data_IF_792816723986
#
_entry.id   IF_792816723986
#
_cell.length_a   1.000
_cell.length_b   1.000
_cell.length_c   1.000
_cell.angle_alpha   90.00
_cell.angle_beta   90.00
_cell.angle_gamma   90.00
#
_symmetry.space_group_name_H-M   'P 1'
#
loop_
_entity.id
_entity.type
_entity.pdbx_description
1 polymer ?
#
# COMPACT_ATOMS: atom_id res chain seq x y z
N UNK A 1 -24.57 12.74 44.48
CA UNK A 1 -24.32 14.04 43.06
C UNK A 1 -23.12 14.11 42.79
N UNK A 2 -22.20 13.83 41.66
CA UNK A 2 -21.41 15.13 40.89
C UNK A 2 -20.39 13.64 40.15
N UNK A 3 -20.18 13.95 38.59
CA UNK A 3 -20.22 12.99 37.89
C UNK A 3 -18.64 13.45 37.20
N UNK A 4 -17.72 12.24 36.43
CA UNK A 4 -17.05 12.09 36.07
C UNK A 4 -16.29 12.26 35.01
N UNK A 5 -15.50 13.30 34.77
CA UNK A 5 -15.15 13.96 33.55
C UNK A 5 -15.02 13.09 32.41
N UNK A 6 -16.02 12.98 31.14
CA UNK A 6 -15.35 11.75 30.22
C UNK A 6 -14.75 12.36 29.50
N UNK A 7 -13.07 11.47 29.24
CA UNK A 7 -12.11 12.04 27.67
C UNK A 7 -12.24 11.74 26.83
N UNK A 8 -12.76 12.46 25.75
CA UNK A 8 -13.25 12.00 24.44
C UNK A 8 -11.67 11.39 23.64
N UNK A 9 -12.02 9.73 23.82
CA UNK A 9 -10.72 9.55 22.50
C UNK A 9 -11.49 10.17 21.09
N UNK A 10 -10.75 10.83 20.24
CA UNK A 10 -11.07 10.94 18.62
C UNK A 10 -10.71 10.07 18.32
N UNK A 11 -11.19 8.60 17.99
CA UNK A 11 -11.62 7.97 16.77
C UNK A 11 -11.17 8.51 15.49
N UNK A 12 -10.27 9.20 14.91
CA UNK A 12 -10.11 9.21 13.62
C UNK A 12 -10.31 7.90 12.96
N UNK A 13 -11.29 7.97 12.63
CA UNK A 13 -11.74 6.80 11.32
C UNK A 13 -10.83 6.95 10.13
N UNK A 14 -10.01 6.10 9.61
CA UNK A 14 -9.05 5.48 9.09
C UNK A 14 -9.86 5.03 7.48
N UNK A 15 -10.55 6.12 6.89
CA UNK A 15 -10.91 6.13 5.35
C UNK A 15 -9.74 6.08 4.70
N UNK A 16 -9.78 4.92 4.65
CA UNK A 16 -8.55 4.26 3.20
C UNK A 16 -9.07 4.65 1.98
N UNK A 17 -8.65 5.55 1.35
CA UNK A 17 -8.44 6.25 0.15
C UNK A 17 -7.91 4.90 -1.07
N UNK A 18 -8.54 4.19 -1.26
CA UNK A 18 -7.52 3.45 -2.73
C UNK A 18 -7.61 4.48 -3.36
N UNK A 19 -6.68 4.49 -3.59
CA UNK A 19 -6.36 4.97 -5.30
C UNK A 19 -6.30 3.77 -5.61
N UNK A 20 -7.48 3.46 -6.73
CA UNK A 20 -7.70 2.77 -8.09
C UNK A 20 -7.07 3.05 -9.11
N UNK A 21 -5.81 2.42 -9.71
CA UNK A 21 -5.05 2.97 -10.63
C UNK A 21 -5.83 2.09 -12.07
N UNK A 22 -6.27 2.62 -12.98
CA UNK A 22 -6.85 1.97 -14.10
C UNK A 22 -5.55 1.89 -14.87
N UNK A 23 -5.10 0.49 -14.91
CA UNK A 23 -4.19 0.06 -16.09
C UNK A 23 -4.68 -0.08 -16.97
N UNK A 24 -4.60 1.02 -18.05
CA UNK A 24 -4.84 0.46 -19.56
C UNK A 24 -3.23 0.05 -19.97
N UNK A 25 -3.17 -0.45 -20.25
CA UNK A 25 -2.14 -1.24 -21.36
C UNK A 25 -1.78 -0.17 -22.75
N UNK A 26 -0.81 -0.07 -23.42
CA UNK A 26 -0.70 -0.16 -24.55
C UNK A 26 -0.82 1.20 -25.67
N UNK A 27 0.14 2.12 -25.54
CA UNK A 27 0.10 3.65 -26.74
C UNK A 27 0.80 4.50 -26.34
N UNK A 28 1.44 4.83 -27.00
CA UNK A 28 2.67 5.77 -27.86
C UNK A 28 2.13 7.01 -27.35
N UNK A 29 3.48 8.05 -26.73
CA UNK A 29 3.72 9.41 -26.89
C UNK A 29 2.73 10.09 -26.88
N UNK A 30 2.53 11.23 -25.84
CA UNK A 30 1.75 12.29 -25.43
C UNK A 30 2.38 13.53 -24.48
N UNK A 31 3.41 14.18 -24.55
CA UNK A 31 3.33 14.84 -23.21
C UNK A 31 1.64 15.93 -22.97
N UNK A 32 1.24 15.76 -22.18
CA UNK A 32 0.26 16.72 -21.53
C UNK A 32 0.57 18.60 -22.03
N UNK A 33 0.22 18.66 -22.92
CA UNK A 33 0.25 20.23 -23.03
C UNK A 33 -0.81 20.75 -21.43
N UNK A 34 -0.69 21.38 -20.14
CA UNK A 34 -1.67 21.79 -19.11
C UNK A 34 -2.36 23.17 -20.74
N UNK A 35 -3.80 22.96 -20.34
CA UNK A 35 -4.53 24.09 -20.96
C UNK A 35 -5.29 24.25 -19.36
N UNK A 36 -5.13 25.70 -19.13
CA UNK A 36 -5.96 25.64 -18.07
C UNK A 36 -7.96 25.87 -18.36
N UNK A 37 -8.09 24.82 -17.55
CA UNK A 37 -9.50 24.74 -17.42
C UNK A 37 -10.17 25.88 -16.70
N UNK A 38 -10.54 26.86 -17.41
CA UNK A 38 -11.62 27.56 -16.33
C UNK A 38 -12.69 27.17 -16.70
N UNK A 39 -13.25 26.48 -15.96
CA UNK A 39 -14.72 26.30 -15.39
C UNK A 39 -14.98 25.91 -13.52
N UNK A 40 -14.89 26.50 -12.61
CA UNK A 40 -16.52 26.96 -12.24
C UNK A 40 -17.38 26.06 -11.34
N UNK A 41 -17.50 26.22 -10.48
CA UNK A 41 -18.27 25.98 -9.18
C UNK A 41 -18.35 25.35 -7.98
N UNK A 42 -18.13 26.93 -7.05
CA UNK A 42 -17.73 26.54 -5.70
C UNK A 42 -17.19 28.20 -4.96
N UNK A 43 -18.24 28.92 -5.08
CA UNK A 43 -17.88 30.31 -4.39
C UNK A 43 -17.79 30.24 -3.16
N UNK A 44 -16.42 30.01 -2.62
CA UNK A 44 -16.25 30.19 -0.96
C UNK A 44 -16.98 32.00 -0.98
N UNK A 45 -17.82 32.20 -0.77
CA UNK A 45 -17.70 33.34 -0.45
C UNK A 45 -16.75 33.79 0.71
N UNK A 46 -16.05 35.14 -0.49
CA UNK A 46 -14.89 35.74 0.45
C UNK A 46 -15.43 36.51 1.57
N UNK A 47 -14.60 35.94 2.79
CA UNK A 47 -15.04 37.01 3.96
C UNK A 47 -14.89 38.25 3.66
N UNK A 48 -16.35 38.53 3.91
CA UNK A 48 -16.25 40.25 3.83
C UNK A 48 -15.14 41.39 4.16
N UNK A 49 -15.24 42.23 3.26
CA UNK A 49 -14.22 43.30 3.67
C UNK A 49 -14.07 43.82 4.55
N UNK A 50 -14.36 43.43 6.00
CA UNK A 50 -13.92 43.91 6.96
C UNK A 50 -12.49 44.61 6.74
N UNK A 51 -12.33 45.59 6.83
CA UNK A 51 -11.06 46.41 6.62
C UNK A 51 -10.00 45.66 7.38
N UNK A 52 -9.01 45.93 6.72
CA UNK A 52 -7.81 45.60 7.19
C UNK A 52 -7.19 46.28 7.89
N UNK A 53 -8.18 46.36 9.51
CA UNK A 53 -7.51 47.34 10.49
C UNK A 53 -5.83 46.63 10.28
N UNK A 54 -4.93 47.84 10.05
CA UNK A 54 -3.59 47.24 9.75
C UNK A 54 -3.57 46.19 11.54
N UNK A 55 -3.30 45.36 11.63
CA UNK A 55 -3.30 45.52 13.47
C UNK A 55 -1.94 45.90 13.79
N UNK A 56 -1.99 46.32 14.69
CA UNK A 56 -0.45 46.70 15.69
C UNK A 56 0.28 45.54 15.75
N UNK A 57 1.43 45.41 14.93
CA UNK A 57 2.33 44.66 15.04
C UNK A 57 2.49 44.36 16.37
N UNK A 58 3.35 45.37 17.42
CA UNK A 58 2.91 45.17 18.61
C UNK A 58 1.81 44.92 19.68
N UNK A 59 0.66 44.59 18.71
CA UNK A 59 -0.45 44.45 19.53
C UNK A 59 -0.02 42.87 20.51
N UNK A 60 -0.84 42.59 21.65
CA UNK A 60 -0.61 41.59 22.43
C UNK A 60 -0.90 40.32 21.76
N UNK A 61 -2.32 40.75 20.87
CA UNK A 61 -3.25 40.19 20.28
C UNK A 61 -2.53 39.27 18.97
N UNK A 62 -1.94 40.02 18.46
CA UNK A 62 -0.97 40.05 17.04
C UNK A 62 -0.04 39.30 17.74
N UNK A 63 0.87 39.15 19.21
CA UNK A 63 1.67 38.11 19.43
C UNK A 63 1.21 37.30 19.59
N UNK A 64 0.29 37.17 19.97
CA UNK A 64 -0.58 35.51 20.97
C UNK A 64 -0.76 34.75 19.27
N UNK A 65 -1.59 35.04 18.52
CA UNK A 65 -1.68 35.02 17.20
C UNK A 65 -0.25 34.19 16.48
N UNK A 66 0.81 34.98 16.40
CA UNK A 66 1.53 34.49 15.86
C UNK A 66 2.31 32.97 16.49
N UNK A 67 2.02 33.51 17.90
CA UNK A 67 2.73 31.78 18.79
C UNK A 67 1.66 30.89 18.48
N UNK A 68 0.53 31.04 18.45
CA UNK A 68 0.01 30.51 17.89
C UNK A 68 -0.11 29.57 16.25
N UNK A 69 0.00 30.67 15.83
CA UNK A 69 0.55 30.03 13.95
C UNK A 69 1.80 29.27 14.37
N UNK A 70 3.18 29.74 14.48
CA UNK A 70 4.02 28.92 14.89
C UNK A 70 4.11 27.74 15.58
N UNK A 71 3.31 27.55 16.48
CA UNK A 71 2.93 26.11 17.08
C UNK A 71 2.32 25.48 15.71
N UNK A 72 1.51 25.81 15.55
CA UNK A 72 0.70 24.98 14.26
C UNK A 72 1.70 24.94 12.95
N UNK A 73 2.51 25.63 12.52
CA UNK A 73 3.20 25.06 11.25
C UNK A 73 4.91 24.15 11.99
N UNK A 74 5.18 24.30 13.25
CA UNK A 74 5.71 23.18 14.10
C UNK A 74 5.11 22.11 14.22
N UNK A 75 4.30 21.91 14.24
CA UNK A 75 2.85 20.66 14.30
C UNK A 75 2.92 19.98 12.88
N UNK A 76 2.82 21.05 12.11
CA UNK A 76 2.50 20.29 10.83
C UNK A 76 3.55 19.64 9.87
N UNK A 77 4.56 20.45 10.24
CA UNK A 77 5.63 20.17 9.70
C UNK A 77 6.15 18.55 10.61
N UNK A 78 6.55 18.67 11.71
CA UNK A 78 6.80 17.72 12.51
C UNK A 78 5.50 16.65 12.10
N UNK A 79 4.80 16.39 11.75
CA UNK A 79 3.50 15.26 11.56
C UNK A 79 3.85 14.57 9.95
N UNK A 80 4.07 15.90 9.07
CA UNK A 80 4.83 15.60 7.69
C UNK A 80 5.74 14.79 7.64
N UNK A 81 7.26 15.06 8.31
CA UNK A 81 8.15 14.38 8.36
C UNK A 81 7.89 13.16 9.25
N UNK A 82 7.19 12.84 10.14
CA UNK A 82 6.73 11.83 10.51
C UNK A 82 5.97 10.48 9.57
N UNK A 83 5.28 11.15 8.87
CA UNK A 83 4.40 10.20 8.08
C UNK A 83 5.49 9.95 7.13
N UNK A 84 6.26 10.78 6.75
CA UNK A 84 7.53 10.83 5.71
C UNK A 84 8.20 9.14 6.40
N UNK A 85 8.70 9.05 7.35
CA UNK A 85 9.64 8.58 8.15
C UNK A 85 8.77 7.04 8.33
N UNK A 86 7.05 7.01 8.90
CA UNK A 86 6.71 6.29 8.76
C UNK A 86 6.45 4.92 7.79
N UNK A 87 6.07 5.56 6.45
CA UNK A 87 5.72 5.25 5.37
C UNK A 87 7.21 4.36 5.03
N UNK A 88 8.51 5.47 5.21
CA UNK A 88 9.71 4.63 4.48
C UNK A 88 9.77 3.34 5.52
N UNK A 89 9.46 3.39 6.64
CA UNK A 89 9.81 2.13 7.48
C UNK A 89 8.88 0.95 7.16
N UNK A 90 7.37 1.85 6.89
CA UNK A 90 6.18 0.47 6.45
C UNK A 90 7.04 -0.39 5.11
N UNK A 91 7.37 0.47 4.12
CA UNK A 91 8.21 0.09 2.64
C UNK A 91 9.20 -1.35 3.29
N UNK A 92 10.23 -0.81 3.93
CA UNK A 92 10.96 -1.60 4.58
C UNK A 92 10.62 -3.25 5.30
N UNK A 93 9.50 -3.08 5.92
CA UNK A 93 8.78 -4.28 6.49
C UNK A 93 8.07 -5.35 5.73
N UNK A 94 7.86 -4.30 4.38
CA UNK A 94 6.72 -5.28 3.49
C UNK A 94 8.18 -6.09 2.70
N UNK A 95 9.11 -4.87 2.52
CA UNK A 95 10.02 -5.84 1.66
C UNK A 95 10.60 -7.10 2.38
N UNK A 96 11.27 -6.96 3.46
CA UNK A 96 11.59 -8.08 4.63
C UNK A 96 10.53 -9.22 4.57
N UNK A 97 9.22 -8.64 4.75
CA UNK A 97 8.25 -9.77 4.64
C UNK A 97 8.21 -10.48 3.17
N UNK A 98 8.02 -9.70 2.18
CA UNK A 98 8.16 -10.20 0.77
C UNK A 98 9.15 -11.15 0.71
N UNK A 99 10.38 -10.72 1.30
CA UNK A 99 11.66 -12.02 0.82
C UNK A 99 11.65 -12.70 1.59
N UNK A 100 10.89 -12.93 2.98
CA UNK A 100 10.87 -14.29 3.59
C UNK A 100 9.80 -14.98 3.18
N UNK A 101 8.60 -14.72 2.65
CA UNK A 101 7.32 -15.24 1.59
C UNK A 101 8.16 -15.83 0.33
N UNK A 102 8.82 -15.31 -0.45
CA UNK A 102 9.56 -15.80 -1.46
C UNK A 102 10.35 -16.98 -0.98
N UNK A 103 11.15 -16.98 -0.29
CA UNK A 103 11.92 -18.02 0.49
C UNK A 103 11.35 -19.24 0.99
N UNK A 104 9.75 -18.84 1.52
CA UNK A 104 8.98 -19.83 1.58
C UNK A 104 8.53 -20.83 0.49
N UNK A 105 8.01 -19.94 -0.27
CA UNK A 105 7.18 -20.51 -1.74
C UNK A 105 8.55 -20.93 -2.18
N UNK A 106 9.86 -20.52 -2.33
CA UNK A 106 10.86 -21.65 -3.16
C UNK A 106 11.10 -23.42 -1.79
N UNK A 107 11.05 -23.00 -0.88
CA UNK A 107 11.11 -24.83 -0.10
C UNK A 107 10.37 -25.17 -0.66
N UNK A 108 9.11 -24.34 -0.76
CA UNK A 108 8.02 -25.47 -0.62
C UNK A 108 7.95 -25.97 -2.32
N UNK A 109 8.24 -24.88 -2.52
CA UNK A 109 8.39 -25.59 -4.66
C UNK A 109 9.47 -26.55 -4.45
N UNK A 110 10.25 -26.96 -3.93
CA UNK A 110 11.51 -27.53 -4.15
C UNK A 110 10.99 -29.15 -3.41
N UNK A 111 10.24 -28.75 -2.03
CA UNK A 111 9.86 -30.06 -1.62
C UNK A 111 8.86 -30.78 -2.29
N UNK A 112 7.77 -30.00 -3.02
CA UNK A 112 6.91 -30.51 -4.10
C UNK A 112 7.30 -30.89 -5.00
N UNK A 113 8.14 -30.43 -5.57
CA UNK A 113 8.97 -30.95 -6.76
C UNK A 113 10.07 -32.50 -6.24
N UNK A 114 10.27 -32.68 -5.21
CA UNK A 114 11.16 -34.13 -4.59
C UNK A 114 10.13 -35.13 -4.41
N UNK A 115 8.91 -34.73 -4.07
CA UNK A 115 7.89 -35.47 -3.78
C UNK A 115 7.48 -35.91 -4.90
N UNK A 116 6.69 -35.15 -6.39
CA UNK A 116 6.44 -35.32 -7.78
C UNK A 116 7.44 -36.22 -8.36
N UNK A 117 9.41 -36.09 -8.02
CA UNK A 117 10.09 -36.92 -8.01
C UNK A 117 10.06 -38.35 -8.12
N UNK A 118 9.89 -38.78 -6.73
CA UNK A 118 9.84 -39.79 -5.80
C UNK A 118 8.77 -40.55 -6.42
N UNK A 119 7.32 -39.84 -6.49
CA UNK A 119 6.69 -40.54 -7.05
C UNK A 119 6.41 -41.14 -8.46
N UNK A 120 7.13 -40.11 -9.06
CA UNK A 120 7.26 -40.22 -10.48
C UNK A 120 8.36 -42.05 -10.77
N UNK A 121 9.24 -41.82 -10.13
CA UNK A 121 10.04 -43.31 -10.28
C UNK A 121 9.66 -43.86 -9.88
N UNK A 122 8.74 -44.09 -8.96
CA UNK A 122 8.19 -45.13 -8.00
C UNK A 122 7.19 -45.86 -9.42
N UNK A 123 6.16 -44.98 -9.86
CA UNK A 123 5.72 -45.43 -10.76
C UNK A 123 6.28 -45.96 -12.54
N UNK A 124 7.59 -45.58 -12.41
CA UNK A 124 8.31 -45.80 -13.84
C UNK A 124 8.79 -47.24 -13.38
N UNK A 125 9.11 -47.04 -12.20
CA UNK A 125 9.99 -48.36 -11.55
C UNK A 125 8.86 -49.63 -11.79
N UNK A 126 7.41 -49.68 -11.54
CA UNK A 126 6.51 -49.89 -11.50
C UNK A 126 6.07 -50.68 -12.93
N UNK A 127 5.99 -49.97 -13.63
CA UNK A 127 5.48 -50.27 -15.38
C UNK A 127 7.01 -50.74 -15.55
N UNK A 128 8.09 -50.59 -15.34
CA UNK A 128 9.07 -51.62 -16.01
C UNK A 128 9.21 -52.80 -15.64
N UNK A 129 8.97 -53.20 -14.70
CA UNK A 129 8.51 -54.76 -13.84
C UNK A 129 6.97 -55.06 -14.33
N UNK A 130 6.55 -54.67 -15.16
CA UNK A 130 5.26 -55.02 -15.88
C UNK A 130 6.11 -55.55 -17.57
N UNK A 131 7.25 -56.14 -17.77
CA UNK A 131 7.25 -56.79 -19.01
C UNK A 131 6.37 -57.81 -19.04
N UNK A 132 5.68 -57.80 -20.40
CA UNK A 132 4.75 -58.96 -20.69
C UNK A 132 6.13 -59.91 -21.16
N UNK A 133 6.10 -60.88 -20.41
CA UNK A 133 7.20 -62.33 -20.95
C UNK A 133 6.31 -62.51 -22.09
N UNK A 134 6.60 -62.48 -23.25
CA UNK A 134 5.74 -62.50 -24.54
C UNK A 134 5.62 -64.51 -24.50
N UNK A 135 4.52 -64.16 -25.03
CA UNK A 135 4.07 -65.96 -25.04
C UNK A 135 4.66 -66.49 -26.80
N UNK A 136 5.91 -67.23 -26.68
CA UNK A 136 6.50 -67.68 -27.41
C UNK A 136 5.29 -68.75 -27.66
N UNK A 137 4.54 -68.62 -28.86
CA UNK A 137 4.32 -69.48 -30.20
C UNK A 137 4.33 -70.97 -29.87
N UNK A 138 2.81 -71.21 -29.10
CA UNK A 138 2.63 -72.72 -29.26
C UNK A 138 1.71 -72.65 -30.56
N UNK A 139 2.22 -73.12 -31.29
CA UNK A 139 1.94 -73.23 -32.98
C UNK A 139 3.07 -74.54 -33.95
N UNK A 140 2.86 -75.51 -34.05
CA UNK A 140 3.42 -75.98 -34.91
C UNK A 140 3.92 -77.44 -34.74
N UNK A 141 2.93 -78.51 -34.82
CA UNK A 141 2.70 -79.75 -35.58
C UNK A 141 1.85 -80.57 -35.02
#
# INVERSE_FOLDING_TARGET
>A
MSKPLQQKHNTEQKSVSVIQSQGKGGGLQQVPQLVPISQGGGKAVPPSKMKKTIADKESDEYRQRRERNNLAVKKSRMRSKQKAQDTQQRVNELKEENERLEAKIKLLSKELSVLKDLFLEHAHNLADNVHPQSADAAGGQ
#
